data_IF_286144010343
#
_entry.id   IF_286144010343
#
_cell.length_a   1.000
_cell.length_b   1.000
_cell.length_c   1.000
_cell.angle_alpha   90.00
_cell.angle_beta   90.00
_cell.angle_gamma   90.00
#
_symmetry.space_group_name_H-M   'P 1'
#
loop_
_entity.id
_entity.type
_entity.pdbx_description
1 polymer ?
#
# COMPACT_ATOMS: atom_id res chain seq x y z
N UNK A 1 -10.99 9.52 -30.07
CA UNK A 1 -10.03 8.14 -30.11
C UNK A 1 -10.07 8.05 -28.34
N UNK A 2 -10.67 7.09 -27.99
CA UNK A 2 -10.43 6.70 -26.91
C UNK A 2 -8.98 5.95 -26.21
N UNK A 3 -7.97 7.05 -25.46
CA UNK A 3 -6.53 6.66 -25.59
C UNK A 3 -6.23 5.48 -24.22
N UNK A 4 -6.60 4.41 -24.47
CA UNK A 4 -5.77 3.19 -23.88
C UNK A 4 -4.62 3.43 -23.01
N UNK A 5 -5.17 3.63 -21.74
CA UNK A 5 -3.87 3.92 -20.78
C UNK A 5 -2.93 2.56 -20.50
N UNK A 6 -1.83 2.77 -21.13
CA UNK A 6 -0.13 2.07 -20.97
C UNK A 6 0.08 2.46 -19.89
N UNK A 7 -0.10 1.25 -19.22
CA UNK A 7 1.07 1.07 -18.27
C UNK A 7 2.40 0.94 -18.28
N UNK A 8 3.80 1.20 -18.13
CA UNK A 8 4.88 1.70 -17.98
C UNK A 8 5.74 1.32 -16.85
N UNK A 9 6.57 0.12 -16.26
CA UNK A 9 7.97 0.25 -15.51
C UNK A 9 8.31 1.54 -15.11
N UNK A 10 8.72 2.37 -13.67
CA UNK A 10 9.34 3.06 -14.14
C UNK A 10 10.82 3.03 -14.10
N UNK A 11 11.89 3.88 -13.45
CA UNK A 11 13.46 3.48 -13.88
C UNK A 11 13.70 2.59 -13.00
N UNK A 12 13.27 2.86 -11.92
CA UNK A 12 13.16 2.04 -10.19
C UNK A 12 12.72 0.62 -10.48
N UNK A 13 11.74 0.46 -11.68
CA UNK A 13 11.09 -0.82 -11.52
C UNK A 13 11.68 -1.52 -12.78
N UNK A 14 12.75 -0.97 -13.33
CA UNK A 14 13.43 -1.82 -14.45
C UNK A 14 14.70 -2.12 -13.86
N UNK A 15 15.21 -1.23 -13.59
CA UNK A 15 16.30 -1.48 -12.32
C UNK A 15 16.29 -2.79 -11.53
N UNK A 16 15.11 -2.54 -10.94
CA UNK A 16 14.35 -3.95 -9.75
C UNK A 16 14.25 -5.22 -10.77
N UNK A 17 13.36 -4.97 -11.65
CA UNK A 17 13.71 -6.13 -12.64
C UNK A 17 15.14 -6.98 -13.10
N UNK A 18 16.04 -6.23 -13.20
CA UNK A 18 17.15 -6.89 -14.02
C UNK A 18 18.04 -7.43 -12.95
N UNK A 19 18.23 -6.65 -11.38
CA UNK A 19 18.81 -6.68 -10.25
C UNK A 19 18.35 -8.39 -9.64
N UNK A 20 16.61 -8.49 -9.94
CA UNK A 20 15.57 -9.36 -9.16
C UNK A 20 16.42 -10.74 -10.37
N UNK A 21 16.28 -10.53 -11.21
CA UNK A 21 15.88 -12.24 -12.32
C UNK A 21 14.77 -12.13 -12.59
N UNK A 22 13.85 -11.56 -12.46
CA UNK A 22 12.71 -11.94 -12.34
C UNK A 22 12.18 -12.61 -11.04
N UNK A 23 13.09 -12.70 -10.39
CA UNK A 23 12.81 -13.31 -8.44
C UNK A 23 11.68 -12.31 -7.78
N UNK A 24 10.86 -12.86 -7.30
CA UNK A 24 10.31 -11.91 -6.02
C UNK A 24 10.79 -12.06 -4.59
N UNK A 25 10.33 -11.18 -3.69
CA UNK A 25 11.40 -11.18 -2.49
C UNK A 25 9.78 -10.69 -1.53
N UNK A 26 10.03 -11.59 -0.36
CA UNK A 26 9.00 -11.23 0.55
C UNK A 26 9.11 -10.17 1.50
N UNK A 27 8.31 -9.32 2.14
CA UNK A 27 8.36 -8.11 3.09
C UNK A 27 9.82 -8.44 3.83
N UNK A 28 9.33 -9.26 4.67
CA UNK A 28 9.95 -9.86 5.84
C UNK A 28 11.70 -9.93 5.10
N UNK A 29 11.86 -10.70 4.27
CA UNK A 29 13.40 -10.65 3.69
C UNK A 29 13.69 -9.06 3.54
N UNK A 30 12.93 -8.21 2.82
CA UNK A 30 13.79 -6.91 2.84
C UNK A 30 13.49 -6.09 3.68
N UNK A 31 13.15 -6.13 5.06
CA UNK A 31 13.08 -5.36 6.21
C UNK A 31 14.30 -5.63 6.80
N UNK A 32 15.21 -6.38 6.33
CA UNK A 32 16.47 -6.77 7.00
C UNK A 32 17.39 -5.45 6.99
N UNK A 33 17.07 -5.10 5.36
CA UNK A 33 17.98 -4.35 5.02
C UNK A 33 17.68 -3.00 4.96
N UNK A 34 16.18 -2.40 5.20
CA UNK A 34 15.69 -1.12 5.95
C UNK A 34 16.04 -1.16 7.31
N UNK A 35 15.79 -2.02 8.41
CA UNK A 35 16.29 -1.96 9.51
C UNK A 35 17.51 -1.40 9.97
N UNK A 36 18.63 -2.90 8.99
CA UNK A 36 19.76 -2.00 9.87
C UNK A 36 20.18 -0.92 9.12
N UNK A 37 19.69 -0.32 8.05
CA UNK A 37 20.45 0.98 7.67
C UNK A 37 19.72 1.68 8.26
N UNK A 38 18.97 1.86 9.41
CA UNK A 38 18.15 2.95 9.98
C UNK A 38 18.81 2.59 12.03
N UNK A 39 19.64 1.43 11.72
CA UNK A 39 20.53 0.97 12.99
C UNK A 39 19.61 0.10 14.16
N UNK A 40 18.26 -0.37 13.45
CA UNK A 40 17.28 -0.78 14.09
C UNK A 40 17.50 -2.54 14.11
N UNK A 41 16.33 -2.91 15.42
CA UNK A 41 16.92 -4.40 15.16
C UNK A 41 15.94 -4.99 14.33
N UNK A 42 16.52 -6.20 14.04
CA UNK A 42 16.03 -7.34 13.30
C UNK A 42 15.93 -9.01 14.03
N UNK A 43 15.17 -9.89 13.30
CA UNK A 43 15.25 -11.21 13.93
C UNK A 43 15.87 -11.96 13.37
N UNK A 44 17.11 -13.50 13.65
CA UNK A 44 17.45 -14.13 12.66
C UNK A 44 17.03 -14.45 11.60
N UNK A 45 15.19 -15.19 11.54
CA UNK A 45 14.65 -15.50 11.09
C UNK A 45 14.43 -14.69 9.92
N UNK A 46 14.53 -13.33 10.15
CA UNK A 46 14.14 -12.23 9.03
C UNK A 46 15.70 -12.46 7.88
N UNK A 47 16.43 -12.56 8.44
CA UNK A 47 18.09 -12.92 8.32
C UNK A 47 18.43 -14.18 7.25
N UNK A 48 17.90 -15.37 7.73
CA UNK A 48 17.88 -16.51 6.93
C UNK A 48 16.79 -16.49 5.86
N UNK A 49 15.64 -15.75 5.47
CA UNK A 49 14.05 -15.37 4.69
C UNK A 49 15.65 -14.42 3.26
N UNK A 50 16.35 -13.34 4.10
CA UNK A 50 16.90 -12.21 3.48
C UNK A 50 17.83 -13.37 2.79
N UNK A 51 18.32 -14.26 3.40
CA UNK A 51 19.81 -15.11 2.31
C UNK A 51 19.47 -16.03 1.37
N UNK A 52 18.21 -16.38 1.93
CA UNK A 52 17.46 -17.54 0.77
C UNK A 52 17.00 -17.43 -0.33
N UNK A 53 16.37 -15.90 0.12
CA UNK A 53 16.31 -15.19 -1.52
C UNK A 53 16.92 -14.30 -2.00
N UNK A 54 18.52 -14.34 -1.81
CA UNK A 54 19.50 -14.21 -2.24
C UNK A 54 19.70 -12.59 -2.19
N UNK A 55 18.88 -11.87 -1.20
CA UNK A 55 19.09 -10.19 -0.72
C UNK A 55 20.32 -9.94 0.34
N UNK A 56 20.92 -11.18 1.02
CA UNK A 56 21.76 -10.91 1.40
C UNK A 56 23.12 -11.98 0.77
N UNK A 57 24.14 -11.89 0.68
CA UNK A 57 25.62 -12.95 0.68
C UNK A 57 26.54 -12.82 2.04
N UNK A 58 27.64 -13.47 1.82
CA UNK A 58 28.44 -13.51 2.52
C UNK A 58 28.85 -12.42 3.27
N UNK A 59 29.30 -11.33 2.30
CA UNK A 59 29.76 -9.66 2.59
C UNK A 59 28.74 -8.81 2.88
N UNK A 60 27.32 -8.75 3.15
CA UNK A 60 26.19 -7.93 3.07
C UNK A 60 25.61 -8.14 2.30
N UNK A 61 24.43 -6.94 1.87
CA UNK A 61 23.40 -6.76 0.73
C UNK A 61 23.87 -6.81 -0.48
N UNK A 62 23.48 -7.81 -1.32
CA UNK A 62 23.72 -7.78 -2.45
C UNK A 62 23.56 -6.79 -3.28
N UNK A 63 23.58 -7.08 -4.61
CA UNK A 63 22.70 -5.99 -5.85
C UNK A 63 21.69 -5.99 -5.78
N UNK A 64 21.02 -7.15 -5.78
CA UNK A 64 19.38 -7.20 -5.20
C UNK A 64 18.82 -6.48 -4.29
N UNK A 65 19.59 -6.87 -3.00
CA UNK A 65 19.00 -6.18 -1.89
C UNK A 65 19.59 -4.75 -1.82
N UNK A 66 20.30 -4.41 -2.68
CA UNK A 66 20.77 -2.54 -2.50
C UNK A 66 20.09 -2.09 -3.86
N UNK A 67 19.21 -2.61 -4.65
CA UNK A 67 18.27 -2.06 -5.42
C UNK A 67 16.79 -2.24 -4.65
N UNK A 68 16.70 -3.33 -4.07
CA UNK A 68 15.32 -3.20 -3.42
C UNK A 68 14.99 -2.40 -2.09
N UNK A 69 16.15 -2.52 -1.85
CA UNK A 69 16.40 -1.32 -0.61
C UNK A 69 16.19 0.09 -0.88
N UNK A 70 16.44 0.56 -1.90
CA UNK A 70 16.46 1.81 -2.96
C UNK A 70 15.08 2.34 -3.07
N UNK A 71 14.33 0.92 -3.75
CA UNK A 71 12.92 0.87 -4.05
C UNK A 71 12.16 1.01 -2.60
N UNK A 72 12.31 0.55 -1.84
CA UNK A 72 11.67 0.51 -0.57
C UNK A 72 11.39 1.76 0.02
N UNK A 73 12.28 2.97 -0.37
CA UNK A 73 12.29 4.12 0.02
C UNK A 73 11.78 5.54 -1.25
N UNK A 74 12.68 4.69 -2.34
CA UNK A 74 12.09 5.97 -3.71
C UNK A 74 10.94 5.69 -4.16
N UNK A 75 10.28 4.73 -3.85
CA UNK A 75 9.27 4.42 -4.61
C UNK A 75 8.18 5.15 -3.97
N UNK A 76 7.23 5.48 -5.43
CA UNK A 76 5.47 6.09 -4.57
C UNK A 76 5.05 5.43 -4.19
N UNK A 77 4.49 5.46 -3.18
CA UNK A 77 3.18 3.99 -2.73
C UNK A 77 1.89 4.53 -3.26
N UNK A 78 1.62 3.34 -4.24
CA UNK A 78 0.43 4.00 -4.32
C UNK A 78 -0.57 3.19 -3.44
N UNK A 79 -1.65 3.88 -3.49
CA UNK A 79 -2.87 3.24 -2.31
C UNK A 79 -3.39 1.89 -3.05
N UNK A 80 -3.76 0.75 -2.75
CA UNK A 80 -4.45 -0.02 -3.09
C UNK A 80 -5.03 -0.91 -1.96
N UNK A 81 -6.29 -1.36 -1.87
CA UNK A 81 -6.83 -2.28 -0.62
C UNK A 81 -7.85 -3.10 -1.23
N UNK A 82 -7.20 -4.54 -1.40
CA UNK A 82 -8.44 -5.74 -1.69
C UNK A 82 -9.26 -5.58 -0.65
N UNK A 83 -10.27 -6.77 -0.76
CA UNK A 83 -11.70 -7.13 0.42
C UNK A 83 -10.52 -7.74 1.52
N UNK A 84 -9.35 -8.87 0.97
CA UNK A 84 -8.59 -9.37 2.14
C UNK A 84 -8.04 -8.17 2.64
N UNK A 85 -7.08 -7.87 2.09
CA UNK A 85 -6.59 -6.71 2.70
C UNK A 85 -7.35 -5.97 4.02
N UNK A 86 -8.61 -5.31 3.56
CA UNK A 86 -9.23 -4.57 4.27
C UNK A 86 -9.85 -5.53 5.70
N UNK A 87 -10.58 -6.71 4.94
CA UNK A 87 -10.46 -7.34 6.52
C UNK A 87 -9.69 -8.16 7.73
N UNK A 88 -8.23 -7.55 6.78
CA UNK A 88 -7.42 -7.84 8.10
C UNK A 88 -6.97 -6.43 8.55
N UNK A 89 -7.40 -5.38 7.95
CA UNK A 89 -7.50 -4.19 8.98
C UNK A 89 -8.19 -3.96 9.42
N UNK A 90 -9.39 -4.28 9.30
CA UNK A 90 -9.93 -4.75 10.03
C UNK A 90 -10.53 -5.23 11.76
N UNK A 91 -9.81 -6.46 11.51
CA UNK A 91 -8.84 -7.57 12.71
C UNK A 91 -8.14 -6.67 13.31
N UNK A 92 -6.98 -6.05 12.94
CA UNK A 92 -5.89 -4.94 13.87
C UNK A 92 -6.46 -3.86 14.94
N UNK A 93 -5.94 -4.34 15.82
CA UNK A 93 -6.20 -3.10 16.82
C UNK A 93 -5.55 -1.96 16.64
N UNK A 94 -6.26 -0.73 16.96
CA UNK A 94 -5.94 0.38 16.72
C UNK A 94 -4.61 0.89 17.71
N UNK A 95 -4.83 0.69 19.06
CA UNK A 95 -3.80 0.81 19.96
C UNK A 95 -2.91 0.19 20.78
N UNK A 96 -3.08 -1.01 20.15
CA UNK A 96 -2.21 -2.21 21.06
C UNK A 96 -1.70 -3.14 19.55
N UNK A 97 -0.62 -3.49 20.18
CA UNK A 97 -0.50 -5.03 18.86
C UNK A 97 -0.75 -6.30 18.99
N UNK A 98 -1.33 -7.13 18.43
CA UNK A 98 -1.46 -8.56 17.93
C UNK A 98 -0.42 -9.44 17.61
N UNK A 99 -0.67 -10.72 17.86
CA UNK A 99 0.75 -10.96 17.40
C UNK A 99 0.47 -11.93 16.08
N UNK A 100 1.10 -12.23 15.01
CA UNK A 100 0.84 -12.84 13.61
C UNK A 100 -0.22 -13.57 13.77
N UNK A 101 0.13 -15.32 14.68
CA UNK A 101 -0.33 -16.10 14.79
C UNK A 101 -1.71 -16.06 15.61
N UNK A 102 -1.96 -14.71 15.87
CA UNK A 102 -3.47 -14.78 16.80
C UNK A 102 -4.29 -14.37 15.32
N UNK A 103 -3.01 -13.29 14.70
CA UNK A 103 -4.25 -12.74 13.18
C UNK A 103 -4.55 -14.15 12.18
N UNK A 104 -3.87 -14.93 12.10
CA UNK A 104 -3.66 -16.20 11.50
C UNK A 104 -4.63 -16.77 11.71
N UNK A 105 -5.01 -16.68 12.91
CA UNK A 105 -5.96 -17.99 13.65
C UNK A 105 -7.56 -17.32 13.10
N UNK A 106 -7.59 -15.78 12.89
CA UNK A 106 -8.93 -15.65 12.94
C UNK A 106 -9.09 -16.26 11.34
N UNK A 107 -8.56 -16.32 10.65
CA UNK A 107 -9.03 -16.52 9.07
C UNK A 107 -8.48 -18.02 8.42
N UNK A 108 -8.92 -19.17 9.35
CA UNK A 108 -8.72 -20.34 9.36
C UNK A 108 -9.22 -21.07 7.79
N UNK A 109 -7.76 -21.79 7.17
CA UNK A 109 -7.78 -22.24 5.97
C UNK A 109 -7.10 -21.09 4.92
N UNK A 110 -6.98 -19.83 4.95
CA UNK A 110 -6.49 -18.77 4.40
C UNK A 110 -5.14 -18.18 4.91
N UNK A 111 -4.20 -19.01 5.47
CA UNK A 111 -2.93 -18.51 6.12
C UNK A 111 -1.82 -18.50 5.25
N UNK A 112 -1.56 -18.89 3.92
CA UNK A 112 -0.99 -18.47 3.45
C UNK A 112 -1.02 -17.02 2.33
N UNK A 113 -2.48 -16.65 2.00
CA UNK A 113 -3.35 -15.85 1.67
C UNK A 113 -3.08 -14.28 2.76
N UNK A 114 -3.76 -14.71 3.94
CA UNK A 114 -3.42 -13.59 5.17
C UNK A 114 -2.03 -13.09 4.93
N UNK A 115 -0.97 -13.77 4.81
CA UNK A 115 0.74 -13.68 5.40
C UNK A 115 1.17 -12.97 3.62
N UNK A 116 0.32 -13.24 2.50
CA UNK A 116 0.70 -13.00 1.65
C UNK A 116 0.31 -11.15 1.41
N UNK A 117 -1.02 -11.22 2.13
CA UNK A 117 -1.62 -10.02 2.04
C UNK A 117 -1.04 -8.90 3.44
N UNK A 118 -1.01 -9.33 4.56
CA UNK A 118 -0.48 -8.75 5.39
C UNK A 118 1.59 -8.16 4.55
N UNK A 119 1.80 -8.97 3.83
CA UNK A 119 3.42 -8.27 3.50
C UNK A 119 3.01 -7.05 1.95
N UNK A 120 1.65 -7.51 1.88
CA UNK A 120 0.99 -6.16 0.73
C UNK A 120 0.69 -4.70 1.60
N UNK A 121 -0.03 -5.38 2.34
CA UNK A 121 -0.27 -4.00 3.39
C UNK A 121 1.45 -3.21 4.02
N UNK A 122 2.05 -3.80 4.54
CA UNK A 122 3.05 -3.81 5.05
C UNK A 122 4.05 -2.90 3.63
N UNK A 123 4.05 -3.12 2.50
CA UNK A 123 4.87 -2.76 1.60
C UNK A 123 4.17 -1.22 1.18
N UNK A 124 2.95 -1.34 1.61
CA UNK A 124 2.55 0.13 1.43
C UNK A 124 2.06 0.76 3.04
N UNK A 125 2.94 0.51 3.92
CA UNK A 125 3.26 1.49 5.01
C UNK A 125 2.19 1.46 5.45
N UNK A 126 1.01 1.16 5.54
CA UNK A 126 -0.28 0.60 6.61
C UNK A 126 -0.26 -0.07 7.81
N UNK A 127 0.48 -1.33 7.81
CA UNK A 127 1.01 -1.97 8.81
C UNK A 127 2.29 -2.19 9.03
N UNK A 128 3.06 -2.63 10.68
CA UNK A 128 4.19 -2.84 10.55
C UNK A 128 3.81 -4.12 11.22
N UNK A 129 5.35 -4.83 11.03
CA UNK A 129 5.36 -6.13 11.70
C UNK A 129 6.83 -6.26 12.72
N UNK A 130 6.80 -5.97 13.73
CA UNK A 130 8.10 -5.44 14.84
C UNK A 130 8.91 -7.39 14.76
N UNK A 131 9.92 -7.33 15.75
CA UNK A 131 10.78 -7.91 15.78
C UNK A 131 10.59 -9.39 16.32
N UNK A 132 9.58 -9.39 17.28
CA UNK A 132 8.46 -10.37 18.21
C UNK A 132 7.36 -10.59 17.40
N UNK A 133 7.13 -10.84 15.82
CA UNK A 133 6.61 -10.76 15.37
C UNK A 133 4.82 -10.42 15.57
N UNK A 134 4.44 -9.18 16.47
CA UNK A 134 3.92 -7.98 16.92
C UNK A 134 3.44 -7.52 15.40
N UNK A 135 1.72 -7.03 15.09
CA UNK A 135 1.30 -6.30 14.57
C UNK A 135 1.03 -5.28 14.97
N UNK A 136 1.90 -4.23 14.19
CA UNK A 136 0.94 -2.95 15.03
C UNK A 136 0.47 -1.78 13.49
N UNK A 137 -0.93 -1.19 13.75
CA UNK A 137 -1.63 -0.68 12.40
C UNK A 137 -0.81 1.13 12.40
N UNK A 138 0.11 1.26 11.52
CA UNK A 138 0.42 2.61 10.76
C UNK A 138 -0.68 3.67 11.19
N UNK A 139 -0.09 5.06 11.47
CA UNK A 139 -0.61 6.24 11.57
C UNK A 139 -1.53 6.15 9.72
N UNK A 140 -1.12 6.45 8.54
CA UNK A 140 -1.71 5.76 7.69
C UNK A 140 -2.69 4.32 7.70
N UNK A 141 -2.33 3.80 8.04
CA UNK A 141 -3.37 2.32 8.33
C UNK A 141 -4.47 2.74 9.43
N UNK A 142 -4.31 3.35 10.03
CA UNK A 142 -5.58 3.99 10.89
C UNK A 142 -6.95 4.67 9.90
N UNK A 143 -6.14 5.51 9.85
CA UNK A 143 -6.87 6.49 8.51
C UNK A 143 -7.67 5.65 7.34
N UNK A 144 -6.67 4.50 6.74
CA UNK A 144 -7.39 3.74 6.07
C UNK A 144 -8.38 2.36 6.16
N UNK A 145 -7.89 2.07 7.67
CA UNK A 145 -9.25 1.46 8.29
C UNK A 145 -10.26 2.12 8.44
N UNK A 146 -10.25 3.24 9.05
CA UNK A 146 -11.81 3.96 9.65
C UNK A 146 -12.03 4.00 7.43
N UNK A 147 -11.05 4.40 6.63
CA UNK A 147 -12.06 4.88 5.20
C UNK A 147 -12.90 3.25 5.03
N UNK A 148 -12.39 2.00 4.73
CA UNK A 148 -12.67 0.72 4.50
C UNK A 148 -13.97 0.46 5.84
N UNK A 149 -13.80 0.45 6.53
CA UNK A 149 -14.78 0.30 7.54
C UNK A 149 -16.08 0.72 6.94
N UNK A 150 -16.31 1.82 6.24
CA UNK A 150 -17.63 2.41 5.24
C UNK A 150 -18.18 1.90 4.05
N UNK A 151 -16.72 1.09 3.44
CA UNK A 151 -17.07 0.38 2.14
C UNK A 151 -17.57 -0.89 2.63
N UNK A 152 -18.83 -1.60 1.89
CA UNK A 152 -19.31 -2.89 1.73
C UNK A 152 -18.87 -3.78 1.88
N UNK A 153 -19.14 -4.91 2.75
CA UNK A 153 -18.13 -6.24 2.23
C UNK A 153 -18.27 -6.76 0.75
N UNK A 154 -19.20 -6.55 0.22
CA UNK A 154 -18.89 -6.96 -1.24
C UNK A 154 -18.40 -6.17 -2.08
N UNK A 155 -17.75 -5.29 -1.84
CA UNK A 155 -16.80 -4.94 -2.79
C UNK A 155 -15.24 -5.43 -2.69
N UNK A 156 -14.78 -6.14 -3.68
CA UNK A 156 -13.94 -6.57 -4.48
C UNK A 156 -12.54 -6.01 -3.55
N UNK A 157 -12.54 -5.08 -4.04
CA UNK A 157 -11.17 -3.28 -4.03
C UNK A 157 -11.43 -2.40 -3.58
N UNK A 158 -12.18 -1.66 -2.40
CA UNK A 158 -12.71 -0.67 -2.04
C UNK A 158 -11.27 0.42 -1.95
N UNK A 159 -10.36 0.39 -2.26
CA UNK A 159 -9.54 1.44 -2.42
C UNK A 159 -8.52 0.53 -3.62
N UNK A 160 -8.85 1.91 -4.80
CA UNK A 160 -8.14 1.81 -5.84
C UNK A 160 -7.16 3.21 -6.35
N UNK A 161 -6.59 2.57 -6.94
CA UNK A 161 -5.22 3.81 -7.39
C UNK A 161 -6.05 4.80 -8.03
N UNK A 162 -7.48 4.53 -9.12
CA UNK A 162 -8.49 5.57 -9.34
C UNK A 162 -9.07 6.12 -8.86
N UNK A 163 -9.40 4.98 -7.88
CA UNK A 163 -10.15 6.31 -6.24
C UNK A 163 -9.58 7.48 -5.60
N UNK A 164 -8.12 7.15 -5.60
CA UNK A 164 -7.53 7.93 -5.14
C UNK A 164 -7.07 8.97 -5.93
N UNK A 165 -6.79 9.01 -7.60
CA UNK A 165 -7.04 10.17 -8.39
C UNK A 165 -8.28 11.27 -8.16
N UNK A 166 -9.61 10.34 -7.98
CA UNK A 166 -10.30 10.67 -8.32
C UNK A 166 -10.94 11.91 -7.02
N UNK A 167 -10.56 11.23 -5.84
CA UNK A 167 -10.31 12.11 -4.78
C UNK A 167 -10.05 13.18 -4.71
N UNK A 168 -8.64 13.18 -5.44
CA UNK A 168 -7.66 14.61 -5.15
C UNK A 168 -7.84 15.61 -6.27
N UNK A 169 -8.78 15.09 -6.96
CA UNK A 169 -9.02 16.07 -8.17
C UNK A 169 -10.75 16.16 -7.78
N UNK A 170 -11.51 15.79 -6.92
CA UNK A 170 -12.68 16.53 -6.25
C UNK A 170 -12.24 17.26 -5.43
N UNK A 171 -10.89 16.97 -4.61
CA UNK A 171 -10.75 17.84 -3.13
C UNK A 171 -10.12 19.34 -4.03
N UNK A 172 -9.55 19.13 -4.81
CA UNK A 172 -8.86 20.23 -5.92
C UNK A 172 -10.15 20.99 -6.12
N UNK A 173 -11.32 20.55 -6.74
CA UNK A 173 -12.24 21.04 -7.80
C UNK A 173 -13.31 21.43 -7.37
N UNK A 174 -13.45 20.88 -6.11
CA UNK A 174 -14.92 21.24 -5.47
C UNK A 174 -16.28 20.17 -5.71
N UNK A 175 -15.97 19.63 -6.95
CA UNK A 175 -17.28 18.92 -7.36
C UNK A 175 -16.95 17.55 -7.96
N UNK A 176 -18.30 16.86 -7.90
CA UNK A 176 -18.52 15.58 -8.22
C UNK A 176 -19.02 15.72 -9.78
N UNK A 177 -19.49 16.66 -10.15
CA UNK A 177 -20.26 16.63 -11.33
C UNK A 177 -19.90 17.31 -12.90
N UNK A 178 -18.90 18.06 -12.28
CA UNK A 178 -18.15 18.59 -13.87
C UNK A 178 -17.10 17.86 -13.98
N UNK A 179 -17.33 16.22 -14.72
CA UNK A 179 -16.98 15.32 -15.17
C UNK A 179 -15.76 15.73 -16.58
N UNK A 180 -16.24 16.95 -17.44
CA UNK A 180 -15.27 17.30 -18.23
C UNK A 180 -13.45 17.43 -17.36
N UNK A 181 -13.90 18.33 -16.45
CA UNK A 181 -12.38 19.28 -15.43
C UNK A 181 -12.18 17.66 -15.03
N UNK A 182 -12.61 16.84 -14.18
CA UNK A 182 -12.74 15.65 -13.49
C UNK A 182 -11.93 14.79 -14.48
N UNK A 183 -11.95 14.17 -15.40
CA UNK A 183 -11.24 13.90 -16.58
C UNK A 183 -9.62 13.87 -16.83
N UNK A 184 -9.68 15.75 -16.91
CA UNK A 184 -8.80 16.43 -17.25
C UNK A 184 -7.52 15.89 -16.18
N UNK A 185 -8.06 16.57 -14.99
CA UNK A 185 -7.58 16.46 -13.61
C UNK A 185 -6.68 14.98 -13.25
N UNK A 186 -7.81 14.10 -12.86
CA UNK A 186 -7.72 12.61 -13.08
C UNK A 186 -6.55 11.96 -13.75
N UNK A 187 -6.45 12.34 -15.53
CA UNK A 187 -5.68 11.83 -16.67
C UNK A 187 -6.98 10.34 -16.67
N UNK A 188 -7.72 10.15 -16.45
CA UNK A 188 -8.04 8.76 -16.53
C UNK A 188 -9.60 9.28 -17.91
N UNK A 189 -9.33 7.77 -18.54
CA UNK A 189 -10.37 7.70 -19.48
C UNK A 189 -12.38 8.12 -18.99
N UNK A 190 -13.11 8.43 -19.97
CA UNK A 190 -14.16 8.95 -19.13
C UNK A 190 -15.25 7.46 -18.88
N UNK A 191 -14.55 6.09 -18.75
CA UNK A 191 -15.41 4.89 -18.39
C UNK A 191 -14.72 4.65 -17.23
N UNK A 192 -13.70 4.76 -17.48
CA UNK A 192 -12.76 4.43 -16.02
C UNK A 192 -13.21 5.32 -15.01
N UNK A 193 -13.22 6.66 -15.22
CA UNK A 193 -13.93 7.78 -14.63
C UNK A 193 -15.06 7.27 -13.68
N UNK A 194 -16.23 7.28 -14.61
CA UNK A 194 -17.26 6.85 -14.29
C UNK A 194 -17.28 5.37 -13.26
N UNK A 195 -16.62 4.73 -13.68
CA UNK A 195 -16.74 3.19 -12.68
C UNK A 195 -16.35 3.80 -11.51
N UNK A 196 -15.04 4.97 -11.41
CA UNK A 196 -14.59 5.20 -9.72
C UNK A 196 -15.20 6.10 -9.34
N UNK A 197 -16.38 6.69 -9.74
CA UNK A 197 -17.38 7.52 -8.96
C UNK A 197 -18.25 6.71 -8.88
N UNK A 198 -18.58 5.64 -9.41
CA UNK A 198 -20.18 4.40 -8.97
C UNK A 198 -18.97 4.06 -7.85
N UNK A 199 -18.02 3.22 -7.98
CA UNK A 199 -16.77 2.85 -6.50
C UNK A 199 -17.01 4.04 -5.40
N UNK A 200 -16.67 5.06 -5.68
CA UNK A 200 -16.81 6.12 -4.56
C UNK A 200 -17.42 6.41 -4.28
N UNK A 201 -18.95 6.51 -4.63
CA UNK A 201 -19.93 6.61 -4.05
C UNK A 201 -20.61 5.09 -3.01
N UNK A 202 -20.50 4.23 -3.58
CA UNK A 202 -20.36 2.80 -3.13
C UNK A 202 -19.64 2.54 -1.87
N UNK A 203 -18.50 2.97 -1.71
CA UNK A 203 -17.60 2.86 -0.69
C UNK A 203 -17.59 4.26 0.36
N UNK A 204 -18.61 5.09 0.22
CA UNK A 204 -19.39 6.66 1.13
C UNK A 204 -17.50 7.21 0.90
N UNK A 205 -16.73 7.02 0.04
CA UNK A 205 -16.13 8.48 0.06
C UNK A 205 -16.68 9.50 -0.37
N UNK A 206 -17.24 9.98 -1.53
CA UNK A 206 -17.70 10.76 -1.52
C UNK A 206 -19.33 10.67 -1.76
N UNK A 207 -19.56 12.08 -1.41
CA UNK A 207 -21.16 12.48 -1.35
C UNK A 207 -21.68 12.89 -2.43
N UNK A 208 -22.75 13.89 -2.33
CA UNK A 208 -23.72 14.13 -3.37
C UNK A 208 -22.05 15.08 -4.33
N UNK A 209 -21.87 16.26 -3.90
CA UNK A 209 -20.36 17.07 -4.28
C UNK A 209 -19.48 17.43 -3.89
N UNK A 210 -19.33 16.67 -2.44
CA UNK A 210 -17.89 16.83 -1.62
C UNK A 210 -17.26 15.38 -1.18
N UNK A 211 -16.53 15.28 -0.88
CA UNK A 211 -15.77 14.33 -0.08
C UNK A 211 -16.63 13.92 1.03
N UNK A 212 -16.66 12.77 1.35
CA UNK A 212 -16.89 12.83 2.70
C UNK A 212 -15.62 12.38 3.87
N UNK A 213 -15.95 12.57 5.18
CA UNK A 213 -14.66 12.45 6.23
C UNK A 213 -14.28 10.46 6.30
N UNK A 214 -14.64 9.99 5.41
CA UNK A 214 -14.02 8.59 4.93
C UNK A 214 -12.91 8.77 3.62
N UNK A 215 -13.37 9.81 3.08
CA UNK A 215 -12.72 10.36 1.54
C UNK A 215 -11.49 11.13 2.06
N UNK A 216 -11.92 11.59 2.96
CA UNK A 216 -10.79 12.51 3.74
C UNK A 216 -9.58 12.17 4.33
N UNK A 217 -10.30 11.34 5.37
CA UNK A 217 -9.46 10.08 5.70
C UNK A 217 -8.30 9.34 4.71
N UNK A 218 -8.81 8.93 4.00
CA UNK A 218 -7.89 8.11 2.38
C UNK A 218 -6.96 8.75 1.82
N UNK A 219 -7.49 10.37 1.67
CA UNK A 219 -6.59 11.32 1.02
C UNK A 219 -5.46 11.71 1.79
N UNK A 220 -5.48 11.89 3.35
CA UNK A 220 -5.09 12.12 4.38
C UNK A 220 -3.78 11.67 4.52
N UNK A 221 -4.43 9.57 4.63
CA UNK A 221 -3.81 8.70 4.36
C UNK A 221 -2.24 9.04 3.20
N UNK A 222 -2.63 9.16 2.15
CA UNK A 222 -2.48 9.00 0.87
C UNK A 222 -0.93 10.34 1.01
N UNK A 223 -1.70 11.20 1.91
CA UNK A 223 -0.38 12.57 2.00
C UNK A 223 0.63 11.92 2.86
N UNK A 224 0.46 11.53 4.15
CA UNK A 224 1.44 11.04 5.09
C UNK A 224 2.61 10.20 4.59
N UNK A 225 1.74 9.20 3.77
CA UNK A 225 2.70 7.63 3.23
C UNK A 225 3.68 8.63 2.13
N UNK A 226 2.86 9.97 0.98
CA UNK A 226 3.95 10.64 0.53
C UNK A 226 5.12 11.43 1.25
N UNK A 227 4.43 11.93 2.14
CA UNK A 227 5.70 12.29 2.77
C UNK A 227 6.84 11.98 3.34
N UNK A 228 6.44 10.20 4.00
CA UNK A 228 6.88 9.27 4.36
C UNK A 228 8.32 9.02 3.43
N UNK A 229 7.88 8.90 2.32
CA UNK A 229 8.62 8.43 0.66
C UNK A 229 9.87 9.81 0.77
N UNK A 230 9.72 10.79 0.85
CA UNK A 230 10.16 12.22 1.00
C UNK A 230 11.04 12.56 1.65
N UNK A 231 11.16 12.63 2.92
CA UNK A 231 11.64 12.34 3.87
C UNK A 231 13.04 11.84 3.92
N UNK A 232 13.01 10.60 3.45
CA UNK A 232 14.05 9.37 3.32
C UNK A 232 14.78 9.96 2.40
N UNK A 233 14.75 10.87 1.76
CA UNK A 233 15.78 11.11 0.11
C UNK A 233 16.66 12.42 0.54
N UNK A 234 17.42 12.44 0.82
CA UNK A 234 18.84 13.53 1.47
C UNK A 234 19.06 13.67 -0.01
N UNK A 235 19.05 14.90 -0.52
CA UNK A 235 19.36 15.62 -1.70
C UNK A 235 21.30 15.26 -1.60
#
# INVERSE_FOLDING_TARGET
ELRRTVLRLTALGEQLLDASGGRASTARASRVLTEADQGLGFNEAWVEDARSQGLLGPGGPTRYGLVLQRVSREAARSLLVTRLEAMILKRLPEKRSITLSALIRSFPGEEEAVEYALGKLESRGLVETLPDDRLEITEPGLLVKAAVLAAPSGVATPVTPRIVKLLEAVAKLRTTEDVARLVRETRLGLDELRDALVLARACRYIGKNSLTGEGEALLKAVQLLAEQTRVETPA
#
